data_IF_365161297809
#
_entry.id   IF_365161297809
#
_cell.length_a   1.000
_cell.length_b   1.000
_cell.length_c   1.000
_cell.angle_alpha   90.00
_cell.angle_beta   90.00
_cell.angle_gamma   90.00
#
_symmetry.space_group_name_H-M   'P 1'
#
loop_
_entity.id
_entity.type
_entity.pdbx_description
1 polymer ?
#
# COMPACT_ATOMS: atom_id res chain seq x y z
N UNK A 1 36.27 -11.57 -25.04
CA UNK A 1 35.60 -11.22 -25.89
C UNK A 1 34.12 -11.45 -26.17
N UNK A 2 34.04 -13.13 -25.99
CA UNK A 2 32.32 -13.74 -26.67
C UNK A 2 31.65 -13.34 -24.82
N UNK A 3 32.43 -13.66 -23.74
CA UNK A 3 31.80 -13.86 -22.65
C UNK A 3 31.39 -12.30 -22.06
N UNK A 4 31.85 -11.01 -22.67
CA UNK A 4 31.85 -9.80 -22.23
C UNK A 4 31.28 -9.60 -23.11
N UNK A 5 30.94 -9.92 -24.46
CA UNK A 5 29.74 -9.45 -25.17
C UNK A 5 27.99 -9.80 -24.87
N UNK A 6 28.09 -11.09 -23.97
CA UNK A 6 27.09 -11.85 -23.89
C UNK A 6 26.39 -10.93 -22.18
N UNK A 7 27.43 -10.67 -21.45
CA UNK A 7 27.21 -9.76 -20.18
C UNK A 7 27.14 -8.40 -20.55
N UNK A 8 27.96 -7.96 -21.58
CA UNK A 8 26.95 -6.43 -22.13
C UNK A 8 25.62 -6.70 -22.33
N UNK A 9 25.23 -7.36 -23.71
CA UNK A 9 23.84 -7.77 -24.11
C UNK A 9 22.95 -7.83 -22.42
N UNK A 10 23.38 -8.81 -21.64
CA UNK A 10 22.18 -8.94 -20.75
C UNK A 10 22.18 -7.44 -19.94
N UNK A 11 23.10 -6.66 -19.70
CA UNK A 11 22.70 -5.39 -19.40
C UNK A 11 22.45 -4.18 -19.51
N UNK A 12 22.18 -4.09 -21.18
CA UNK A 12 21.95 -3.43 -21.88
C UNK A 12 20.42 -3.97 -21.72
N UNK A 13 19.86 -5.00 -21.51
CA UNK A 13 18.45 -5.83 -21.42
C UNK A 13 17.76 -4.67 -20.36
N UNK A 14 18.75 -5.11 -19.21
CA UNK A 14 18.16 -5.16 -17.70
C UNK A 14 17.98 -3.83 -18.03
N UNK A 15 18.95 -2.50 -18.21
CA UNK A 15 18.73 -1.16 -18.23
C UNK A 15 17.27 -0.68 -18.95
N UNK A 16 16.94 -1.23 -20.07
CA UNK A 16 16.02 -1.13 -20.73
C UNK A 16 14.82 -1.23 -20.11
N UNK A 17 14.86 -2.64 -19.10
CA UNK A 17 13.52 -2.82 -18.60
C UNK A 17 13.41 -1.64 -17.44
N UNK A 18 14.35 -1.04 -16.83
CA UNK A 18 14.18 -0.27 -15.95
C UNK A 18 13.42 0.83 -15.91
N UNK A 19 14.28 1.64 -17.49
CA UNK A 19 13.69 2.71 -18.07
C UNK A 19 11.50 2.39 -17.79
N UNK A 20 11.72 1.36 -18.83
CA UNK A 20 10.55 1.17 -18.93
C UNK A 20 9.53 0.94 -17.92
N UNK A 21 10.56 0.34 -16.72
CA UNK A 21 9.48 0.15 -15.39
C UNK A 21 9.56 1.98 -14.67
N UNK A 22 10.07 2.56 -15.03
CA UNK A 22 10.32 3.85 -14.44
C UNK A 22 9.23 4.97 -15.30
N UNK A 23 9.31 4.52 -16.22
CA UNK A 23 8.03 5.38 -17.43
C UNK A 23 6.62 4.86 -16.85
N UNK A 24 6.46 3.66 -16.46
CA UNK A 24 4.90 3.19 -15.82
C UNK A 24 5.22 3.89 -14.45
N UNK A 25 5.73 3.55 -14.05
CA UNK A 25 5.62 4.25 -12.66
C UNK A 25 5.16 5.69 -12.57
N UNK A 26 5.54 6.49 -13.13
CA UNK A 26 5.92 7.96 -13.32
C UNK A 26 4.40 8.06 -14.26
N UNK A 27 3.92 7.46 -14.68
CA UNK A 27 2.28 7.46 -15.54
C UNK A 27 1.89 6.89 -14.35
N UNK A 28 2.01 6.42 -13.05
CA UNK A 28 0.72 5.87 -12.04
C UNK A 28 1.08 7.12 -10.96
N UNK A 29 0.48 8.30 -10.77
CA UNK A 29 0.21 9.00 -9.74
C UNK A 29 -0.90 8.34 -8.67
N UNK A 30 -0.09 7.37 -7.79
CA UNK A 30 -0.29 6.64 -6.60
C UNK A 30 -1.11 7.59 -5.41
N UNK A 31 -0.56 8.90 -5.64
CA UNK A 31 -1.25 10.24 -4.55
C UNK A 31 -2.70 10.14 -5.64
N UNK A 32 -3.37 10.18 -6.36
CA UNK A 32 -4.46 9.91 -7.39
C UNK A 32 -5.78 9.00 -7.02
N UNK A 33 -4.73 7.76 -6.37
CA UNK A 33 -5.72 6.16 -5.93
C UNK A 33 -5.84 6.74 -4.58
N UNK A 34 -5.26 7.32 -3.66
CA UNK A 34 -5.76 8.08 -2.20
C UNK A 34 -6.87 8.57 -2.43
N UNK A 35 -7.62 8.31 -1.19
CA UNK A 35 -9.08 9.03 -0.82
C UNK A 35 -8.25 10.62 -0.29
N UNK A 36 -7.26 10.71 0.21
CA UNK A 36 -6.50 11.46 0.92
C UNK A 36 -5.26 11.67 0.57
N UNK A 37 -4.56 12.22 -0.60
CA UNK A 37 -3.61 12.23 -1.13
C UNK A 37 -2.37 13.28 -0.01
N UNK A 38 -3.26 14.52 0.84
CA UNK A 38 -1.91 15.28 1.50
C UNK A 38 -2.07 14.76 2.98
N UNK A 39 -2.58 13.23 2.78
CA UNK A 39 -2.15 12.35 4.53
C UNK A 39 -0.86 11.86 4.63
N UNK A 40 -0.17 12.07 4.96
CA UNK A 40 1.36 11.43 5.80
C UNK A 40 0.76 10.61 6.69
N UNK A 41 1.56 9.12 6.71
CA UNK A 41 2.15 8.56 7.57
C UNK A 41 3.16 9.29 8.61
N UNK A 42 2.86 8.81 9.96
CA UNK A 42 3.97 9.01 11.16
C UNK A 42 4.95 8.60 10.59
N UNK A 43 6.37 9.37 10.65
CA UNK A 43 7.35 8.48 10.46
C UNK A 43 7.31 6.99 11.75
N UNK A 44 8.27 6.07 11.14
CA UNK A 44 8.17 4.71 12.05
C UNK A 44 7.05 4.31 11.96
N UNK A 45 5.67 4.81 11.01
CA UNK A 45 4.39 3.59 10.99
C UNK A 45 4.49 2.31 11.11
N UNK A 46 4.11 1.29 12.03
CA UNK A 46 3.65 0.03 11.60
C UNK A 46 2.60 -0.22 11.28
N UNK A 47 2.51 -0.74 10.07
CA UNK A 47 1.17 -1.75 9.83
C UNK A 47 0.83 -2.10 10.93
N UNK A 48 -0.74 -1.99 12.15
CA UNK A 48 -1.07 -2.88 12.67
C UNK A 48 -1.51 -4.36 11.83
N UNK A 49 -1.29 -5.47 12.58
CA UNK A 49 -1.92 -6.34 12.10
C UNK A 49 -3.13 -6.71 12.97
N UNK A 50 -4.32 -6.50 12.07
CA UNK A 50 -5.57 -6.13 13.01
C UNK A 50 -6.37 -7.87 12.08
N UNK A 51 -7.36 -8.03 12.95
CA UNK A 51 -8.27 -9.10 12.43
C UNK A 51 -9.20 -8.90 11.26
N UNK A 52 -9.51 -9.59 10.44
CA UNK A 52 -10.23 -8.72 9.29
C UNK A 52 -11.43 -9.09 9.52
N UNK A 53 -12.23 -7.78 9.10
CA UNK A 53 -13.23 -8.19 9.20
C UNK A 53 -14.62 -8.73 8.80
N UNK A 54 -15.10 -10.12 8.80
CA UNK A 54 -15.96 -11.47 8.71
C UNK A 54 -16.79 -10.97 7.79
N UNK A 55 -17.39 -9.98 7.87
CA UNK A 55 -18.64 -9.75 7.39
C UNK A 55 -19.98 -9.93 8.58
N UNK A 56 -19.52 -11.15 9.47
CA UNK A 56 -21.00 -11.62 10.22
C UNK A 56 -20.72 -11.21 11.79
N UNK A 57 -19.37 -10.24 12.25
CA UNK A 57 -19.50 -9.70 13.67
C UNK A 57 -19.70 -8.40 13.52
N UNK A 58 -20.36 -7.81 14.68
CA UNK A 58 -21.09 -6.87 14.93
C UNK A 58 -19.98 -5.38 14.52
N UNK A 59 -20.41 -4.79 13.12
CA UNK A 59 -19.56 -3.63 12.50
C UNK A 59 -18.88 -3.01 13.56
N UNK A 60 -19.92 -2.19 14.47
CA UNK A 60 -19.48 -1.21 15.83
C UNK A 60 -18.55 -2.08 16.23
N UNK A 61 -18.30 -3.58 16.96
CA UNK A 61 -17.61 -3.51 17.62
C UNK A 61 -16.13 -3.62 16.98
N UNK A 62 -16.20 -3.72 15.97
CA UNK A 62 -15.18 -4.28 14.63
C UNK A 62 -14.15 -2.66 14.63
N UNK A 63 -15.34 -1.41 14.37
CA UNK A 63 -14.69 -0.44 15.02
C UNK A 63 -14.03 0.45 15.93
N UNK A 64 -15.14 0.25 17.26
CA UNK A 64 -14.14 0.11 17.98
C UNK A 64 -12.87 -0.52 18.26
N UNK A 65 -12.48 -1.65 17.99
CA UNK A 65 -11.40 -2.29 18.14
C UNK A 65 -10.50 -1.57 17.19
N UNK A 66 -10.97 -1.36 15.94
CA UNK A 66 -9.98 -0.65 15.07
C UNK A 66 -9.02 0.71 15.93
N UNK A 67 -10.22 1.41 16.32
CA UNK A 67 -10.13 2.58 16.51
C UNK A 67 -9.47 3.32 18.08
N UNK A 68 -9.57 2.05 18.91
CA UNK A 68 -8.53 1.29 20.04
C UNK A 68 -7.06 1.11 19.65
N UNK A 69 -7.07 0.34 18.24
CA UNK A 69 -5.57 0.03 17.93
C UNK A 69 -4.99 0.77 17.04
N UNK A 70 -5.37 1.90 16.85
CA UNK A 70 -4.73 2.79 16.36
C UNK A 70 -4.42 4.35 17.17
N UNK A 71 -5.13 4.34 17.78
CA UNK A 71 -5.19 5.39 19.02
C UNK A 71 -3.65 5.97 19.37
N UNK A 72 -3.26 4.78 20.03
CA UNK A 72 -1.39 5.18 20.19
C UNK A 72 -0.58 5.85 19.17
N UNK A 73 -0.82 5.67 17.82
CA UNK A 73 -0.35 5.63 16.73
C UNK A 73 -0.52 7.38 16.43
N UNK A 74 -1.21 8.25 17.07
CA UNK A 74 -1.04 9.20 16.41
C UNK A 74 -1.74 9.84 15.31
N UNK A 75 -3.29 9.28 15.26
CA UNK A 75 -3.76 9.00 13.90
C UNK A 75 -4.51 10.85 13.74
N UNK A 76 -4.63 11.18 12.54
CA UNK A 76 -5.93 11.34 12.14
C UNK A 76 -7.43 11.59 11.61
N UNK A 77 -8.63 11.73 11.49
CA UNK A 77 -10.09 10.75 11.00
C UNK A 77 -9.40 10.46 9.67
N UNK A 78 -8.30 11.29 8.76
CA UNK A 78 -8.53 10.84 7.26
C UNK A 78 -7.76 9.72 7.41
N UNK A 79 -6.42 9.53 8.57
CA UNK A 79 -5.28 8.44 8.39
C UNK A 79 -6.05 7.02 9.13
N UNK A 80 -7.20 7.11 9.57
CA UNK A 80 -7.99 6.18 10.35
C UNK A 80 -9.11 5.67 9.00
N UNK A 81 -9.48 6.40 8.23
CA UNK A 81 -10.34 6.35 7.15
C UNK A 81 -9.75 5.06 6.03
N UNK A 82 -8.48 5.94 5.78
CA UNK A 82 -7.94 5.57 4.81
C UNK A 82 -7.05 3.83 4.88
N UNK A 83 -6.73 3.79 6.47
CA UNK A 83 -6.13 2.25 6.91
C UNK A 83 -7.05 1.52 7.18
N UNK A 84 -8.69 1.98 7.34
CA UNK A 84 -9.65 1.07 7.65
C UNK A 84 -9.64 0.01 6.43
N UNK A 85 -9.40 0.52 5.16
CA UNK A 85 -9.52 -0.15 3.85
C UNK A 85 -8.94 -2.25 4.49
N UNK A 86 -7.96 -1.68 5.01
CA UNK A 86 -7.07 -2.77 5.19
C UNK A 86 -7.40 -3.82 5.85
N UNK A 87 -8.39 -3.55 6.99
CA UNK A 87 -8.94 -4.39 8.16
C UNK A 87 -10.06 -5.13 7.64
N UNK A 88 -10.40 -4.77 6.40
CA UNK A 88 -11.52 -5.70 5.54
C UNK A 88 -11.22 -7.32 4.82
N UNK A 89 -12.48 -7.94 5.11
CA UNK A 89 -12.19 -8.92 4.17
C UNK A 89 -12.28 -8.67 2.47
N UNK A 90 -11.15 -9.07 1.70
CA UNK A 90 -11.31 -8.36 0.04
C UNK A 90 -12.63 -8.73 -0.12
N UNK A 91 -13.29 -7.95 -0.91
CA UNK A 91 -14.83 -8.32 -1.26
C UNK A 91 -14.48 -9.09 -2.50
N UNK A 92 -15.23 -10.27 -2.15
CA UNK A 92 -15.25 -11.14 -3.21
C UNK A 92 -16.08 -10.56 -4.07
N UNK A 93 -15.89 -9.84 -5.55
CA UNK A 93 -16.53 -9.46 -6.48
C UNK A 93 -17.81 -10.26 -6.77
N UNK A 94 -19.33 -10.61 -6.21
CA UNK A 94 -20.00 -11.06 -6.19
C UNK A 94 -21.11 -10.73 -7.62
#
# INVERSE_FOLDING_TARGET
>A
MEGEKKINERINKVEEMIIRAREVEDLMDYQSLSLFPDVRLPPKFKMLTLDKFDEISCSKSHLKMYIRAMQPLGETEELLAQMFQNTLTKATFR
#
